data_IF_309352910772
#
_entry.id   IF_309352910772
#
_cell.length_a   1.000
_cell.length_b   1.000
_cell.length_c   1.000
_cell.angle_alpha   90.00
_cell.angle_beta   90.00
_cell.angle_gamma   90.00
#
_symmetry.space_group_name_H-M   'P 1'
#
loop_
_entity.id
_entity.type
_entity.pdbx_description
1 polymer ?
#
# COMPACT_ATOMS: atom_id res chain seq x y z
N UNK A 1 -6.83 -16.62 4.95
CA UNK A 1 -6.47 -15.39 6.04
C UNK A 1 -8.03 -15.45 6.62
N UNK A 2 -9.37 -15.33 6.08
CA UNK A 2 -10.75 -15.48 6.95
C UNK A 2 -10.86 -16.68 8.07
N UNK A 3 -10.24 -18.07 7.41
CA UNK A 3 -10.54 -19.36 8.22
C UNK A 3 -9.18 -18.76 9.74
N UNK A 4 -8.08 -18.15 9.40
CA UNK A 4 -7.32 -17.67 11.10
C UNK A 4 -8.63 -16.86 11.41
N UNK A 5 -8.99 -15.88 10.69
CA UNK A 5 -10.40 -14.77 11.71
C UNK A 5 -11.47 -15.44 12.23
N UNK A 6 -11.66 -16.54 11.34
CA UNK A 6 -12.92 -16.89 12.50
C UNK A 6 -13.36 -17.17 13.61
N UNK A 7 -12.42 -17.74 14.71
CA UNK A 7 -12.24 -18.41 15.65
C UNK A 7 -12.26 -16.54 16.56
N UNK A 8 -12.41 -15.38 16.44
CA UNK A 8 -12.09 -14.19 16.50
C UNK A 8 -13.69 -13.77 16.60
N UNK A 9 -14.35 -14.06 15.87
CA UNK A 9 -15.76 -13.85 15.30
C UNK A 9 -16.77 -13.80 16.95
N UNK A 10 -17.89 -12.97 17.03
CA UNK A 10 -18.21 -12.93 18.15
C UNK A 10 -18.28 -11.88 18.53
N UNK A 11 -19.51 -11.55 19.93
CA UNK A 11 -19.64 -10.12 20.45
C UNK A 11 -19.47 -8.51 19.31
N UNK A 12 -20.55 -8.95 18.44
CA UNK A 12 -19.89 -7.91 17.67
C UNK A 12 -19.39 -7.38 16.60
N UNK A 13 -18.48 -8.86 16.38
CA UNK A 13 -17.52 -8.99 15.44
C UNK A 13 -17.65 -10.14 14.40
N UNK A 14 -17.89 -9.49 13.37
CA UNK A 14 -17.81 -10.49 12.11
C UNK A 14 -17.19 -10.18 11.27
N UNK A 15 -16.51 -11.26 10.31
CA UNK A 15 -15.85 -11.06 9.28
C UNK A 15 -16.72 -11.69 7.81
N UNK A 16 -16.23 -10.61 6.81
CA UNK A 16 -17.04 -10.72 5.37
C UNK A 16 -15.55 -11.20 4.21
N UNK A 17 -15.86 -12.43 3.59
CA UNK A 17 -15.49 -11.84 2.10
C UNK A 17 -15.51 -11.23 1.29
N UNK A 18 -15.02 -10.40 0.94
CA UNK A 18 -14.97 -9.15 -0.22
C UNK A 18 -13.94 -8.64 -0.81
N UNK A 19 -14.63 -7.58 -1.73
CA UNK A 19 -13.47 -7.16 -2.46
C UNK A 19 -13.40 -5.30 -2.29
N UNK A 20 -12.58 -4.80 -1.47
CA UNK A 20 -12.30 -3.92 -1.58
C UNK A 20 -13.07 -2.58 -2.53
N UNK A 21 -12.71 -2.38 -4.04
CA UNK A 21 -13.36 -2.13 -4.94
C UNK A 21 -14.41 -1.90 -5.33
N UNK A 22 -15.00 -3.06 -4.71
CA UNK A 22 -16.52 -3.27 -5.05
C UNK A 22 -17.67 -3.39 -4.04
N UNK A 23 -16.57 -2.71 -2.75
CA UNK A 23 -17.46 -2.69 -1.51
C UNK A 23 -18.13 -1.72 -1.06
N UNK A 24 -19.64 -2.06 -1.23
CA UNK A 24 -21.07 -1.10 -0.71
C UNK A 24 -22.25 -1.79 -0.08
N UNK A 25 -22.16 -1.90 1.36
CA UNK A 25 -22.83 -2.03 2.83
C UNK A 25 -23.87 -1.78 2.31
N UNK A 26 -24.83 -2.51 2.83
CA UNK A 26 -26.22 -1.84 2.85
C UNK A 26 -27.04 -1.04 4.19
N UNK A 27 -26.14 -1.03 5.11
CA UNK A 27 -26.16 -0.11 6.46
C UNK A 27 -25.00 0.80 6.25
N UNK A 28 -25.39 2.05 6.85
CA UNK A 28 -23.74 2.90 6.92
C UNK A 28 -23.28 2.44 8.24
N UNK A 29 -22.29 3.11 8.72
CA UNK A 29 -21.09 3.02 9.49
C UNK A 29 -21.11 4.18 10.58
N UNK A 30 -20.63 4.30 11.15
CA UNK A 30 -20.04 5.52 12.02
C UNK A 30 -18.57 5.69 11.85
N UNK A 31 -17.88 4.65 11.71
CA UNK A 31 -16.30 4.87 11.18
C UNK A 31 -16.24 3.61 10.14
N UNK A 32 -15.05 4.45 8.92
CA UNK A 32 -15.15 3.39 8.20
C UNK A 32 -13.26 3.21 8.69
N UNK A 33 -12.70 2.42 8.91
CA UNK A 33 -10.82 2.18 8.91
C UNK A 33 -10.50 1.41 8.11
N UNK A 34 -9.76 1.68 7.50
CA UNK A 34 -8.49 0.93 6.55
C UNK A 34 -6.90 1.27 7.13
N UNK A 35 -6.26 0.06 7.53
CA UNK A 35 -4.88 -0.11 7.47
C UNK A 35 -4.24 -0.99 6.30
N UNK A 36 -3.20 -0.17 5.44
CA UNK A 36 -2.38 -1.19 4.83
C UNK A 36 -3.16 -1.62 3.59
N UNK A 37 -4.19 -1.05 3.17
CA UNK A 37 -5.18 -2.25 1.85
C UNK A 37 -5.31 -1.36 0.87
N UNK A 38 -5.62 0.10 0.96
CA UNK A 38 -6.55 0.74 -0.52
C UNK A 38 -5.12 0.89 -1.19
N UNK A 39 -4.01 0.76 -1.00
CA UNK A 39 -3.05 1.05 -1.79
C UNK A 39 -2.90 -0.34 -3.07
N UNK A 40 -3.90 -1.29 -2.29
CA UNK A 40 -3.70 -2.40 -3.61
C UNK A 40 -4.98 -1.95 -4.67
N UNK A 41 -5.75 -0.30 -4.58
CA UNK A 41 -6.81 -0.77 -5.32
C UNK A 41 -6.08 0.68 -6.09
N UNK A 42 -7.23 0.58 -7.69
CA UNK A 42 -6.50 1.36 -8.00
C UNK A 42 -7.56 2.70 -8.31
N UNK A 43 -7.88 4.10 -8.23
CA UNK A 43 -9.24 5.01 -8.76
C UNK A 43 -9.26 5.84 -7.18
N UNK A 44 -8.35 6.06 -6.49
CA UNK A 44 -8.55 6.38 -5.22
C UNK A 44 -9.69 7.58 -5.41
N UNK A 45 -10.14 8.58 -6.16
CA UNK A 45 -10.95 9.47 -6.20
C UNK A 45 -12.34 8.48 -6.46
N UNK A 46 -12.91 7.32 -6.79
CA UNK A 46 -13.97 6.54 -7.30
C UNK A 46 -14.17 5.73 -5.83
N UNK A 47 -12.98 5.20 -5.34
CA UNK A 47 -12.74 4.16 -4.30
C UNK A 47 -12.85 5.21 -3.13
N UNK A 48 -12.26 6.40 -2.67
CA UNK A 48 -12.88 7.35 -1.26
C UNK A 48 -14.36 7.90 -1.66
N UNK A 49 -14.42 8.29 -2.80
CA UNK A 49 -16.14 8.46 -2.79
C UNK A 49 -17.15 7.51 -2.21
N UNK A 50 -16.63 6.35 -2.87
CA UNK A 50 -17.37 5.09 -1.93
C UNK A 50 -17.49 4.55 -1.16
N UNK A 51 -16.13 5.12 -0.17
CA UNK A 51 -15.81 4.66 1.14
C UNK A 51 -16.95 5.74 1.93
N UNK A 52 -16.80 7.17 1.77
CA UNK A 52 -17.46 8.30 2.19
C UNK A 52 -19.06 7.65 1.65
N UNK A 53 -19.31 7.20 0.37
CA UNK A 53 -21.11 6.94 0.75
C UNK A 53 -21.58 5.94 1.88
N UNK A 54 -20.48 5.37 2.24
CA UNK A 54 -20.94 3.93 3.20
C UNK A 54 -20.81 4.61 4.73
N UNK A 55 -21.07 5.78 4.88
CA UNK A 55 -21.02 6.40 6.32
C UNK A 55 -21.74 7.20 6.35
N UNK A 56 -22.45 7.19 7.78
CA UNK A 56 -23.56 7.84 8.56
C UNK A 56 -23.37 9.24 8.35
N UNK A 57 -24.27 10.29 8.29
CA UNK A 57 -24.07 11.45 8.86
C UNK A 57 -23.42 11.99 9.67
N UNK A 58 -22.17 12.32 9.92
CA UNK A 58 -21.06 12.89 10.74
C UNK A 58 -20.23 11.54 10.97
N UNK A 59 -20.27 10.80 10.23
CA UNK A 59 -19.43 9.46 9.88
C UNK A 59 -18.14 9.97 9.81
N UNK A 60 -17.20 9.17 10.16
CA UNK A 60 -15.78 9.00 10.17
C UNK A 60 -15.36 7.81 9.22
N UNK A 61 -13.85 8.33 8.64
CA UNK A 61 -13.16 7.85 8.07
C UNK A 61 -11.67 8.00 8.35
N UNK A 62 -10.76 6.90 8.47
CA UNK A 62 -9.49 7.05 9.09
C UNK A 62 -8.75 6.10 8.27
N UNK A 63 -8.01 6.07 7.38
CA UNK A 63 -6.78 5.13 6.55
C UNK A 63 -5.52 5.76 7.15
N UNK A 64 -4.95 4.45 6.66
CA UNK A 64 -3.55 4.31 6.30
C UNK A 64 -3.12 3.94 5.43
N UNK A 65 -2.22 4.74 4.51
CA UNK A 65 -1.43 3.61 3.38
C UNK A 65 0.20 3.91 3.68
N UNK A 66 0.77 2.89 2.39
CA UNK A 66 2.28 3.17 2.50
C UNK A 66 2.51 4.16 1.69
N UNK A 67 4.04 4.89 2.04
CA UNK A 67 4.04 5.89 0.82
C UNK A 67 5.51 5.92 0.24
N UNK A 68 6.12 4.86 0.59
CA UNK A 68 7.09 4.92 0.41
C UNK A 68 7.77 4.42 -0.98
N UNK A 69 7.05 4.91 -2.24
CA UNK A 69 6.92 4.92 -4.03
C UNK A 69 8.64 5.32 -4.19
N UNK A 70 8.90 6.37 -3.53
CA UNK A 70 9.87 7.43 -3.76
C UNK A 70 11.17 6.38 -3.47
N UNK A 71 10.99 5.43 -2.75
CA UNK A 71 12.79 4.74 -2.13
C UNK A 71 13.16 3.56 -3.17
N UNK A 72 14.42 4.00 -2.99
CA UNK A 72 15.27 3.16 -4.30
C UNK A 72 14.63 1.58 -4.09
N UNK A 73 13.78 1.24 -3.54
CA UNK A 73 13.53 -0.28 -3.54
C UNK A 73 12.41 -0.16 -4.45
N UNK A 74 11.47 0.71 -4.48
CA UNK A 74 10.26 1.10 -5.27
C UNK A 74 10.97 0.89 -6.82
N UNK A 75 11.64 1.83 -6.91
CA UNK A 75 12.16 2.73 -7.88
C UNK A 75 13.07 1.96 -8.76
N UNK A 76 14.21 1.02 -7.76
CA UNK A 76 14.78 -0.21 -8.29
C UNK A 76 13.65 -1.42 -8.84
N UNK A 77 13.11 -2.06 -8.15
CA UNK A 77 11.53 -2.96 -8.98
C UNK A 77 11.46 -2.50 -10.07
N UNK A 78 10.83 -1.30 -10.72
CA UNK A 78 10.24 -0.88 -11.81
C UNK A 78 11.14 -0.80 -12.84
N UNK A 79 12.34 0.17 -12.34
CA UNK A 79 13.71 -0.26 -13.62
C UNK A 79 14.00 -1.62 -13.69
N UNK A 80 14.21 -2.76 -13.19
CA UNK A 80 14.58 -4.19 -13.38
C UNK A 80 13.33 -4.62 -13.75
N UNK A 81 11.78 -4.34 -13.92
CA UNK A 81 11.07 -4.95 -14.42
C UNK A 81 10.75 -4.27 -16.00
N UNK A 82 11.88 -3.11 -16.49
CA UNK A 82 11.58 -2.52 -17.44
C UNK A 82 13.00 -3.11 -18.10
N UNK A 83 14.24 -3.56 -17.54
CA UNK A 83 15.33 -4.55 -18.17
C UNK A 83 14.39 -5.78 -19.09
N UNK A 84 14.83 -6.03 -20.21
CA UNK A 84 15.30 -7.62 -20.66
C UNK A 84 16.04 -8.58 -19.98
N UNK A 85 15.54 -9.64 -19.90
CA UNK A 85 14.06 -10.13 -19.95
C UNK A 85 13.20 -9.97 -19.43
N UNK A 86 12.85 -9.49 -18.33
CA UNK A 86 11.75 -9.50 -17.24
C UNK A 86 10.85 -8.58 -18.16
N UNK A 87 11.13 -7.39 -19.21
CA UNK A 87 10.22 -6.45 -19.38
C UNK A 87 9.00 -7.94 -20.46
N UNK A 88 9.72 -8.54 -21.06
CA UNK A 88 9.18 -9.11 -22.43
C UNK A 88 7.96 -10.62 -21.56
N UNK A 89 9.01 -11.04 -20.55
CA UNK A 89 8.61 -12.23 -19.73
C UNK A 89 6.99 -11.56 -18.98
N UNK A 90 6.90 -10.22 -18.21
CA UNK A 90 6.09 -9.72 -17.21
C UNK A 90 5.00 -9.08 -19.09
N UNK A 91 5.29 -9.25 -19.90
CA UNK A 91 4.45 -8.05 -21.29
C UNK A 91 4.51 -7.04 -21.09
N UNK A 92 5.56 -6.51 -20.56
CA UNK A 92 5.49 -4.75 -20.21
C UNK A 92 4.96 -4.34 -18.44
N UNK A 93 4.75 -5.27 -17.86
CA UNK A 93 4.11 -5.26 -16.05
C UNK A 93 5.00 -4.15 -16.20
N UNK A 94 4.68 -2.83 -15.27
CA UNK A 94 5.27 -2.56 -14.33
C UNK A 94 4.18 -2.03 -13.76
N UNK A 95 4.63 -2.55 -12.23
CA UNK A 95 3.39 -1.94 -10.71
C UNK A 95 3.85 -0.79 -10.41
N UNK A 96 2.70 -0.06 -10.64
CA UNK A 96 2.72 1.64 -10.54
C UNK A 96 2.16 1.34 -9.28
N UNK A 97 2.40 2.70 -8.06
CA UNK A 97 0.94 2.69 -7.27
C UNK A 97 0.22 3.19 -7.35
N UNK A 98 -1.13 3.39 -6.80
CA UNK A 98 -2.09 4.01 -7.02
C UNK A 98 -1.73 5.48 -6.30
N UNK A 99 -1.14 5.33 -4.89
CA UNK A 99 -1.17 6.19 -4.22
C UNK A 99 -0.85 7.38 -4.35
N UNK A 100 -1.43 8.49 -4.14
CA UNK A 100 -0.86 10.26 -4.31
C UNK A 100 0.18 10.88 -3.33
N UNK A 101 0.29 12.24 -3.43
CA UNK A 101 0.69 12.67 -2.12
C UNK A 101 -0.28 13.00 -1.21
N UNK A 102 -0.11 13.54 0.44
CA UNK A 102 -1.09 14.06 1.21
C UNK A 102 -2.00 14.75 1.10
N UNK A 103 -1.37 16.07 -0.24
CA UNK A 103 -1.94 17.10 -0.31
C UNK A 103 -3.17 17.39 -1.35
N UNK A 104 -3.07 15.68 -2.04
CA UNK A 104 -4.19 15.24 -3.17
C UNK A 104 -5.42 14.63 -2.22
N UNK A 105 -4.80 13.96 -1.36
CA UNK A 105 -5.85 13.35 -0.07
C UNK A 105 -6.77 14.42 0.59
N UNK A 106 -5.83 15.49 1.27
CA UNK A 106 -6.54 16.78 1.76
C UNK A 106 -7.70 17.75 0.93
N UNK A 107 -7.31 17.68 -0.43
CA UNK A 107 -7.98 18.20 -1.42
C UNK A 107 -9.37 17.47 -1.62
N UNK A 108 -8.89 16.07 -1.96
CA UNK A 108 -10.71 15.10 -2.15
C UNK A 108 -10.68 14.99 -1.18
N UNK A 109 -10.64 14.44 0.25
CA UNK A 109 -11.95 14.59 1.84
C UNK A 109 -12.37 16.26 1.39
N UNK A 110 -11.86 17.21 1.06
CA UNK A 110 -12.40 18.31 1.01
C UNK A 110 -13.90 18.10 -0.12
N UNK A 111 -13.57 17.95 -0.84
CA UNK A 111 -14.68 17.97 -2.31
C UNK A 111 -15.43 16.67 -1.73
N UNK A 112 -14.93 15.92 -0.95
CA UNK A 112 -16.06 15.00 -0.62
C UNK A 112 -16.99 15.66 0.39
N UNK A 113 -16.75 16.60 1.10
CA UNK A 113 -17.99 17.13 1.94
C UNK A 113 -17.53 16.61 3.92
N UNK A 114 -16.05 16.46 3.83
CA UNK A 114 -15.22 16.06 4.86
C UNK A 114 -15.25 17.65 5.86
N UNK A 115 -15.90 18.17 6.78
CA UNK A 115 -15.87 18.92 7.60
C UNK A 115 -14.93 19.16 8.69
N UNK A 116 -14.11 18.01 8.99
CA UNK A 116 -12.92 18.01 9.70
C UNK A 116 -12.06 17.11 8.84
N UNK A 117 -10.90 17.60 9.52
CA UNK A 117 -10.09 16.43 8.38
C UNK A 117 -8.57 16.88 9.15
N UNK A 118 -7.69 15.89 9.18
CA UNK A 118 -6.21 15.40 9.29
C UNK A 118 -5.45 14.61 8.41
N UNK A 119 -4.50 15.14 7.66
CA UNK A 119 -3.60 14.28 6.46
C UNK A 119 -2.46 14.81 6.41
N UNK A 120 -1.31 14.03 6.95
CA UNK A 120 -0.05 13.76 7.10
C UNK A 120 0.51 12.86 6.32
N UNK A 121 1.98 13.32 6.27
CA UNK A 121 3.28 12.30 5.97
C UNK A 121 3.94 12.15 7.33
N UNK A 122 3.82 10.80 7.24
CA UNK A 122 4.35 9.92 8.95
C UNK A 122 5.35 9.26 8.65
N UNK A 123 6.45 9.78 9.19
CA UNK A 123 7.85 8.49 9.23
C UNK A 123 8.15 7.99 10.13
N UNK A 124 8.50 6.67 9.99
CA UNK A 124 8.90 5.54 10.92
C UNK A 124 10.45 5.30 10.38
N UNK A 125 10.69 5.43 11.60
CA UNK A 125 12.18 5.39 11.20
C UNK A 125 12.85 3.55 11.82
N UNK A 126 12.62 2.73 11.20
CA UNK A 126 13.31 1.19 11.42
C UNK A 126 14.48 0.99 11.31
N UNK A 127 15.37 0.29 12.36
CA UNK A 127 16.94 0.19 12.18
C UNK A 127 16.80 -1.50 12.03
N UNK A 128 17.48 -1.53 10.88
CA UNK A 128 17.59 -2.96 10.50
C UNK A 128 19.11 -3.38 10.46
N UNK A 129 18.98 -4.43 10.33
CA UNK A 129 20.75 -4.75 10.77
C UNK A 129 22.21 -4.53 9.45
N UNK A 130 21.56 -4.24 8.46
CA UNK A 130 22.01 -4.12 7.45
C UNK A 130 21.39 -3.34 6.03
N UNK A 131 21.73 -3.14 5.01
CA UNK A 131 20.97 -2.55 3.80
C UNK A 131 20.60 -3.57 2.85
N UNK A 132 21.15 -5.17 2.89
CA UNK A 132 19.90 -6.17 2.26
C UNK A 132 19.00 -6.39 2.90
N UNK A 133 18.77 -6.52 4.36
CA UNK A 133 17.49 -6.71 4.88
C UNK A 133 16.11 -5.39 4.33
N UNK A 134 16.54 -4.75 3.72
CA UNK A 134 15.47 -4.22 2.86
C UNK A 134 14.98 -4.92 1.95
N UNK A 135 15.39 -5.74 1.27
CA UNK A 135 15.06 -6.70 0.30
C UNK A 135 14.19 -7.37 0.76
N UNK A 136 14.43 -8.09 2.20
CA UNK A 136 13.51 -9.27 2.36
C UNK A 136 12.22 -8.15 3.35
N UNK A 137 12.42 -7.24 3.71
CA UNK A 137 11.40 -6.56 4.25
C UNK A 137 10.52 -5.83 2.96
N UNK A 138 10.37 -5.78 1.22
CA UNK A 138 9.97 -5.80 0.59
C UNK A 138 9.26 -7.00 -0.27
N UNK A 139 10.10 -8.12 -0.24
CA UNK A 139 9.65 -9.19 -0.91
C UNK A 139 8.10 -9.79 -0.42
N UNK A 140 7.92 -9.79 0.87
CA UNK A 140 6.63 -9.89 1.41
C UNK A 140 5.63 -8.84 1.03
N UNK A 141 6.05 -7.95 0.15
CA UNK A 141 5.17 -6.77 -0.44
C UNK A 141 5.05 -6.49 -1.92
N UNK A 142 6.09 -5.17 -2.08
CA UNK A 142 6.44 -4.79 -3.15
C UNK A 142 6.42 -5.86 -4.49
N UNK A 143 7.55 -6.95 -4.04
CA UNK A 143 7.91 -7.92 -4.87
C UNK A 143 6.78 -9.23 -5.16
N UNK A 144 5.68 -9.69 -4.68
CA UNK A 144 4.66 -10.40 -4.48
C UNK A 144 3.99 -10.66 -5.79
N UNK A 145 3.42 -9.33 -6.43
CA UNK A 145 2.86 -9.08 -8.09
C UNK A 145 4.08 -9.60 -8.81
N UNK A 146 5.60 -9.06 -8.96
CA UNK A 146 6.37 -9.83 -9.73
C UNK A 146 6.13 -11.52 -9.72
N UNK A 147 6.45 -11.69 -8.48
CA UNK A 147 6.30 -13.47 -8.21
C UNK A 147 5.31 -14.14 -8.68
N UNK A 148 4.28 -13.37 -8.64
CA UNK A 148 2.86 -14.40 -9.42
C UNK A 148 3.29 -14.40 -11.25
N UNK A 149 3.52 -13.11 -11.28
CA UNK A 149 3.50 -13.24 -13.06
C UNK A 149 4.89 -13.80 -14.10
N UNK A 150 5.79 -14.34 -12.98
CA UNK A 150 7.22 -14.42 -13.60
C UNK A 150 7.02 -16.04 -13.16
N UNK A 151 7.45 -16.82 -14.24
CA UNK A 151 7.58 -18.12 -13.93
C UNK A 151 8.94 -18.23 -13.03
N UNK A 152 8.96 -19.41 -11.70
CA UNK A 152 9.90 -19.20 -10.40
C UNK A 152 11.40 -19.38 -10.87
N UNK A 153 12.07 -19.66 -12.09
CA UNK A 153 13.84 -19.51 -12.60
C UNK A 153 13.68 -17.82 -12.73
N UNK A 154 12.81 -17.56 -13.58
CA UNK A 154 12.85 -16.19 -13.98
C UNK A 154 12.47 -15.32 -12.96
N UNK A 155 12.05 -15.37 -11.93
CA UNK A 155 11.57 -14.70 -10.59
C UNK A 155 12.53 -14.53 -9.82
N UNK A 156 13.67 -15.95 -9.52
CA UNK A 156 15.11 -16.01 -9.12
C UNK A 156 16.15 -15.07 -9.77
N UNK A 157 16.04 -14.85 -11.32
CA UNK A 157 16.49 -14.09 -11.67
C UNK A 157 16.22 -12.24 -11.67
N UNK A 158 15.35 -12.52 -11.97
CA UNK A 158 14.69 -10.68 -11.15
C UNK A 158 15.04 -10.92 -9.94
N UNK A 159 15.00 -11.24 -9.33
CA UNK A 159 15.13 -11.33 -7.37
C UNK A 159 16.54 -10.67 -7.76
N UNK A 160 17.28 -11.81 -8.04
CA UNK A 160 19.14 -11.30 -8.20
C UNK A 160 19.44 -10.04 -8.60
N UNK A 161 18.68 -9.88 -9.94
CA UNK A 161 19.37 -8.38 -10.08
C UNK A 161 18.69 -7.45 -9.25
N UNK A 162 17.49 -7.78 -8.93
CA UNK A 162 16.73 -6.47 -8.24
C UNK A 162 18.01 -6.22 -6.90
N UNK A 163 18.34 -7.18 -5.79
CA UNK A 163 19.03 -7.32 -5.14
C UNK A 163 20.64 -6.73 -4.97
N UNK A 164 20.79 -7.21 -6.25
CA UNK A 164 22.47 -6.61 -6.44
C UNK A 164 22.52 -5.21 -7.13
N UNK A 165 21.45 -4.27 -7.33
CA UNK A 165 21.14 -3.14 -8.07
C UNK A 165 20.56 -2.44 -6.63
N UNK A 166 19.30 -3.05 -6.03
CA UNK A 166 19.86 -2.03 -5.15
C UNK A 166 20.31 -1.65 -3.87
N UNK A 167 21.35 -2.99 -3.67
CA UNK A 167 22.29 -2.83 -2.85
C UNK A 167 23.42 -2.08 -3.05
N UNK A 168 23.49 -1.83 -4.44
CA UNK A 168 24.46 -0.84 -4.85
C UNK A 168 24.29 1.02 -4.95
N UNK A 169 22.71 0.73 -4.51
CA UNK A 169 22.12 2.47 -4.36
C UNK A 169 22.03 2.97 -2.94
N UNK A 170 21.89 2.08 -2.19
CA UNK A 170 21.84 1.96 -0.88
C UNK A 170 23.29 1.71 0.25
N UNK A 171 23.03 3.64 1.02
CA UNK A 171 24.46 3.47 1.43
C UNK A 171 24.94 2.27 2.56
N UNK A 172 26.04 2.16 2.42
CA UNK A 172 26.27 0.78 3.12
C UNK A 172 26.52 1.36 4.83
N UNK A 173 25.59 1.49 5.41
CA UNK A 173 25.35 1.77 6.73
C UNK A 173 25.49 0.61 7.93
N UNK A 174 25.44 0.08 8.82
CA UNK A 174 25.36 -0.87 9.51
C UNK A 174 25.64 -0.42 11.21
N UNK A 175 24.30 -0.81 11.84
CA UNK A 175 22.91 -1.08 11.53
C UNK A 175 22.36 0.26 10.20
N UNK A 176 21.69 -0.16 9.32
CA UNK A 176 20.87 0.50 8.21
C UNK A 176 19.86 1.21 8.93
N UNK A 177 19.63 2.70 8.79
CA UNK A 177 18.52 3.63 8.99
C UNK A 177 17.62 3.57 7.83
N UNK A 178 16.47 2.85 7.58
CA UNK A 178 15.03 2.72 6.79
C UNK A 178 14.42 3.68 7.40
N UNK A 179 14.17 4.65 6.47
CA UNK A 179 13.14 5.40 6.54
C UNK A 179 11.57 5.34 5.98
N UNK A 180 10.79 4.61 6.34
CA UNK A 180 9.43 4.25 6.11
C UNK A 180 8.44 5.21 6.33
N UNK A 181 7.65 5.84 5.20
CA UNK A 181 6.46 6.92 4.92
C UNK A 181 5.29 6.04 4.83
N UNK A 182 4.57 6.61 5.64
CA UNK A 182 3.20 6.73 5.67
C UNK A 182 2.00 8.05 5.30
N UNK A 183 1.10 7.72 4.73
CA UNK A 183 0.27 8.62 4.75
C UNK A 183 -0.77 8.21 5.65
N UNK A 184 -1.42 9.01 6.47
CA UNK A 184 -2.33 8.84 7.15
C UNK A 184 -3.39 9.76 7.17
N UNK A 185 -4.58 9.16 7.06
CA UNK A 185 -5.88 10.33 6.83
C UNK A 185 -6.86 10.26 8.13
N UNK A 186 -7.31 11.27 8.34
CA UNK A 186 -8.29 11.13 8.99
C UNK A 186 -9.46 11.90 8.67
N UNK A 187 -11.02 11.51 8.45
CA UNK A 187 -12.06 13.12 8.47
C UNK A 187 -12.97 12.59 8.74
N UNK A 188 -13.94 13.69 9.13
CA UNK A 188 -15.31 13.62 9.54
C UNK A 188 -16.36 14.21 8.62
N UNK A 189 -17.35 13.58 8.56
CA UNK A 189 -18.49 14.11 7.38
C UNK A 189 -18.92 15.33 8.38
N UNK A 190 -19.70 16.41 7.62
CA UNK A 190 -20.35 17.97 7.96
C UNK A 190 -21.69 16.98 8.82
#
# INVERSE_FOLDING_TARGET
>A
MLERSAPHAGDGLTFELGDIAEWAPSEPFDIVFSNAALHWVDDHPALFARLTSALAPGGQLAVQVPANHDHPSHLVAERVAGEAPFREALGGYIRRTPVQGPEFYAELLHRLGYGSQHVRLQVYLHVLPEPEAVVDWVKGTLLTDYARRLPEDEYDEFLARYRALLISELPDERPYPFAFKRILLWGRLA
#
